data_IF_998246050347
#
_entry.id   IF_998246050347
#
_cell.length_a   1.000
_cell.length_b   1.000
_cell.length_c   1.000
_cell.angle_alpha   90.00
_cell.angle_beta   90.00
_cell.angle_gamma   90.00
#
_symmetry.space_group_name_H-M   'P 1'
#
loop_
_entity.id
_entity.type
_entity.pdbx_description
1 polymer ?
#
# COMPACT_ATOMS: atom_id res chain seq x y z
N UNK A 1 -10.15 -34.97 14.24
CA UNK A 1 -9.91 -35.10 13.37
C UNK A 1 -8.43 -36.15 13.59
N UNK A 2 -7.14 -35.30 13.42
CA UNK A 2 -5.78 -36.00 13.47
C UNK A 2 -5.72 -36.79 15.09
N UNK A 3 -6.37 -36.31 16.29
CA UNK A 3 -6.17 -37.14 17.84
C UNK A 3 -7.47 -38.40 17.46
N UNK A 4 -8.26 -38.48 16.55
CA UNK A 4 -9.20 -39.52 15.97
C UNK A 4 -8.65 -40.25 15.32
N UNK A 5 -8.12 -39.97 14.35
CA UNK A 5 -7.26 -41.33 13.37
C UNK A 5 -5.93 -41.88 14.40
N UNK A 6 -5.32 -41.10 15.24
CA UNK A 6 -4.14 -41.45 16.05
C UNK A 6 -4.57 -42.52 16.64
N UNK A 7 -5.94 -42.25 17.82
CA UNK A 7 -6.66 -43.77 18.74
C UNK A 7 -7.42 -44.63 18.18
N UNK A 8 -8.05 -44.59 16.92
CA UNK A 8 -8.20 -45.39 15.78
C UNK A 8 -7.23 -46.49 15.27
N UNK A 9 -5.93 -46.00 14.91
CA UNK A 9 -5.13 -46.80 14.52
C UNK A 9 -4.22 -46.62 15.57
N UNK A 10 -4.11 -46.80 16.86
CA UNK A 10 -3.10 -46.66 17.54
C UNK A 10 -1.68 -46.02 17.52
N UNK A 11 -1.73 -44.84 17.21
CA UNK A 11 -0.76 -44.39 16.56
C UNK A 11 0.04 -43.61 17.93
N UNK A 12 1.22 -43.40 17.97
CA UNK A 12 2.25 -42.95 19.18
C UNK A 12 2.37 -41.47 18.28
N UNK A 13 2.72 -40.87 17.14
CA UNK A 13 2.47 -39.82 16.60
C UNK A 13 1.91 -39.56 15.49
N UNK A 14 1.91 -38.53 15.04
CA UNK A 14 1.27 -38.05 13.58
C UNK A 14 1.95 -36.38 12.94
N UNK A 15 2.42 -36.27 12.07
CA UNK A 15 2.51 -34.82 11.41
C UNK A 15 1.66 -34.93 10.10
N UNK A 16 1.48 -33.64 9.63
CA UNK A 16 1.77 -33.39 8.27
C UNK A 16 2.17 -32.11 7.35
N UNK A 17 3.26 -32.14 6.34
CA UNK A 17 3.63 -30.85 5.99
C UNK A 17 3.33 -31.04 4.65
N UNK A 18 2.40 -29.70 3.86
CA UNK A 18 2.86 -28.95 3.02
C UNK A 18 4.14 -29.07 1.78
N UNK A 19 4.22 -29.28 0.93
CA UNK A 19 5.36 -29.49 0.62
C UNK A 19 5.70 -30.83 -0.72
N UNK A 20 6.06 -30.96 -1.27
CA UNK A 20 6.84 -31.65 -1.92
C UNK A 20 7.96 -32.63 -1.45
N UNK A 21 7.92 -34.31 -1.71
CA UNK A 21 8.92 -35.05 -0.68
C UNK A 21 9.63 -34.51 -1.09
N UNK A 22 10.28 -33.89 -1.54
CA UNK A 22 12.13 -33.73 -2.57
C UNK A 22 12.04 -32.16 -1.78
N UNK A 23 11.30 -31.42 -1.58
CA UNK A 23 11.35 -29.87 -1.85
C UNK A 23 11.03 -29.69 -0.15
N UNK A 24 11.48 -27.93 -0.06
CA UNK A 24 10.86 -27.74 1.52
C UNK A 24 9.56 -28.01 1.96
N UNK A 25 9.74 -28.74 3.10
CA UNK A 25 8.21 -28.82 3.68
C UNK A 25 7.96 -27.77 4.73
N UNK A 26 6.67 -27.61 5.15
CA UNK A 26 5.63 -26.53 5.77
C UNK A 26 4.86 -27.35 6.72
N UNK A 27 5.48 -27.45 7.98
CA UNK A 27 5.27 -27.94 8.79
C UNK A 27 3.34 -27.62 8.97
N UNK A 28 2.11 -28.33 9.01
CA UNK A 28 0.65 -27.50 9.08
C UNK A 28 0.48 -28.42 10.58
N UNK A 29 0.64 -29.06 10.88
CA UNK A 29 0.51 -29.93 12.18
C UNK A 29 0.94 -30.80 12.60
N UNK A 30 1.21 -31.27 14.14
CA UNK A 30 2.00 -32.69 14.79
C UNK A 30 1.39 -32.96 16.05
N UNK A 31 1.38 -34.25 16.34
CA UNK A 31 0.09 -34.61 17.71
C UNK A 31 1.36 -35.77 18.16
N UNK A 32 1.17 -36.05 19.38
CA UNK A 32 1.87 -36.89 19.81
C UNK A 32 3.12 -37.22 19.89
N UNK A 33 4.17 -37.95 19.77
CA UNK A 33 5.62 -37.83 19.65
C UNK A 33 5.85 -37.54 17.82
N UNK A 34 6.99 -37.11 17.79
CA UNK A 34 7.51 -36.05 16.97
C UNK A 34 7.89 -37.05 15.61
N UNK A 35 7.18 -37.61 14.91
CA UNK A 35 7.81 -37.94 13.64
C UNK A 35 9.08 -38.17 13.27
N UNK A 36 9.87 -38.81 12.54
CA UNK A 36 11.06 -38.48 12.20
C UNK A 36 11.04 -37.66 11.05
N UNK A 37 11.40 -36.22 11.14
CA UNK A 37 11.24 -35.56 9.91
C UNK A 37 12.61 -36.07 8.63
N UNK A 38 13.29 -36.75 9.08
CA UNK A 38 14.02 -37.40 7.72
C UNK A 38 13.27 -38.59 6.68
N UNK A 39 12.64 -39.28 7.29
CA UNK A 39 11.63 -40.09 6.79
C UNK A 39 10.94 -39.50 5.54
N UNK A 40 11.00 -40.75 4.58
CA UNK A 40 10.86 -40.07 3.17
C UNK A 40 9.63 -40.89 2.56
N UNK A 41 8.35 -40.87 1.85
CA UNK A 41 7.95 -41.76 1.00
C UNK A 41 8.63 -42.94 0.53
N UNK A 42 8.38 -43.97 0.94
CA UNK A 42 8.95 -44.88 -0.21
C UNK A 42 8.01 -44.85 -1.56
N UNK A 43 8.33 -45.37 -2.20
CA UNK A 43 8.43 -45.47 -3.92
C UNK A 43 7.01 -46.51 -4.19
N UNK A 44 7.09 -46.89 -2.84
CA UNK A 44 5.75 -48.21 -3.22
C UNK A 44 5.23 -47.82 -1.51
N UNK A 45 3.84 -48.18 -1.58
CA UNK A 45 3.08 -48.44 -0.61
C UNK A 45 3.74 -49.26 0.49
N UNK A 46 4.16 -49.26 1.66
CA UNK A 46 4.42 -50.48 2.49
C UNK A 46 3.32 -51.13 3.05
N UNK A 47 3.76 -52.70 2.85
CA UNK A 47 2.14 -53.99 3.06
C UNK A 47 2.21 -54.23 4.73
N UNK A 48 3.18 -53.57 5.51
CA UNK A 48 3.11 -53.92 7.18
C UNK A 48 3.94 -52.15 7.52
N UNK A 49 4.33 -52.40 8.72
CA UNK A 49 4.59 -50.88 9.49
C UNK A 49 4.80 -51.69 11.05
N UNK A 50 6.12 -52.07 11.42
CA UNK A 50 6.47 -52.43 12.54
C UNK A 50 5.89 -51.33 13.53
N UNK A 51 5.87 -51.98 15.14
CA UNK A 51 5.50 -50.88 16.23
C UNK A 51 7.03 -49.77 16.13
N UNK A 52 6.60 -48.81 16.76
CA UNK A 52 7.99 -47.70 16.82
C UNK A 52 8.42 -47.36 15.39
N UNK A 53 8.00 -47.59 14.35
CA UNK A 53 8.45 -47.23 13.01
C UNK A 53 7.81 -45.93 12.48
N UNK A 54 8.45 -45.36 11.58
CA UNK A 54 7.67 -43.88 11.09
C UNK A 54 7.44 -44.50 9.45
N UNK A 55 5.89 -44.34 9.29
CA UNK A 55 5.53 -44.45 8.04
C UNK A 55 5.75 -43.06 7.17
N UNK A 56 5.69 -42.62 5.67
CA UNK A 56 5.56 -41.71 5.69
C UNK A 56 5.34 -41.90 4.26
N UNK A 57 3.63 -41.78 3.84
CA UNK A 57 3.21 -40.84 2.66
C UNK A 57 2.87 -39.82 1.85
N UNK A 58 3.68 -39.98 0.43
CA UNK A 58 3.39 -39.27 -0.19
C UNK A 58 1.46 -38.40 -0.40
N UNK A 59 1.36 -37.47 -0.08
CA UNK A 59 -0.40 -37.00 -0.31
C UNK A 59 -0.73 -36.50 -1.67
N UNK A 60 -1.00 -37.16 -2.68
CA UNK A 60 -1.33 -36.60 -4.19
C UNK A 60 -2.67 -35.74 -4.73
N UNK A 61 -2.75 -34.69 -5.57
CA UNK A 61 -3.54 -34.35 -6.19
C UNK A 61 -3.43 -34.29 -7.45
N UNK A 62 -4.03 -34.66 -8.28
CA UNK A 62 -4.11 -34.61 -9.79
C UNK A 62 -2.59 -34.86 -10.61
N UNK A 63 -2.26 -36.45 -9.49
CA UNK A 63 -0.93 -36.61 -9.95
C UNK A 63 0.42 -35.92 -9.53
N UNK A 64 0.24 -34.55 -8.33
CA UNK A 64 0.89 -33.81 -8.17
C UNK A 64 1.10 -34.05 -6.61
N UNK A 65 2.28 -34.48 -6.13
CA UNK A 65 2.36 -34.39 -4.51
C UNK A 65 2.45 -33.07 -3.72
N UNK A 66 1.63 -33.09 -2.84
CA UNK A 66 1.33 -31.44 -1.96
C UNK A 66 1.38 -31.58 -0.92
N UNK A 67 1.96 -32.78 -0.18
CA UNK A 67 2.04 -33.28 1.65
C UNK A 67 2.66 -34.21 1.75
N UNK A 68 3.48 -33.98 3.08
CA UNK A 68 3.86 -35.33 3.31
C UNK A 68 3.12 -35.62 4.34
N UNK A 69 2.63 -36.69 4.59
CA UNK A 69 1.72 -37.66 6.04
C UNK A 69 3.03 -38.29 6.50
N UNK A 70 3.46 -38.37 7.76
CA UNK A 70 4.51 -39.13 8.70
C UNK A 70 3.47 -39.24 9.80
N UNK A 71 3.56 -41.22 10.16
CA UNK A 71 2.96 -41.76 11.71
C UNK A 71 3.90 -42.47 11.96
N UNK A 72 3.87 -42.25 13.42
CA UNK A 72 4.68 -43.47 14.46
C UNK A 72 3.79 -44.88 14.39
N UNK A 73 4.00 -45.47 14.14
CA UNK A 73 3.03 -46.79 14.59
C UNK A 73 3.30 -46.91 16.00
N UNK A 74 2.30 -47.08 17.16
CA UNK A 74 1.99 -47.70 18.24
C UNK A 74 1.75 -49.35 18.23
N UNK A 75 1.33 -49.81 17.12
CA UNK A 75 1.05 -51.35 16.80
C UNK A 75 1.67 -51.25 15.85
N UNK A 76 1.54 -53.10 15.11
CA UNK A 76 1.81 -53.27 13.44
C UNK A 76 0.21 -52.55 12.33
N UNK A 77 1.00 -51.29 11.91
CA UNK A 77 0.11 -51.14 10.23
C UNK A 77 0.16 -51.74 9.58
N UNK A 78 -1.17 -52.90 9.71
CA UNK A 78 -1.33 -53.48 8.04
C UNK A 78 -1.88 -52.52 6.68
N UNK A 79 -1.55 -53.02 5.08
CA UNK A 79 -1.95 -52.18 4.44
C UNK A 79 -3.44 -51.19 4.80
N UNK A 80 -4.37 -51.76 4.79
CA UNK A 80 -5.82 -51.31 5.15
C UNK A 80 -5.54 -49.99 6.04
N UNK A 81 -4.78 -50.24 7.08
CA UNK A 81 -4.34 -48.58 8.12
C UNK A 81 -3.95 -47.88 7.49
N UNK A 82 -2.45 -48.47 6.63
CA UNK A 82 -1.98 -47.84 6.20
C UNK A 82 -2.81 -46.70 4.90
N UNK A 83 -4.21 -47.33 3.93
CA UNK A 83 -4.32 -46.70 3.36
C UNK A 83 -5.72 -45.86 3.68
N UNK A 84 -6.08 -46.18 4.55
CA UNK A 84 -7.16 -44.93 5.75
C UNK A 84 -6.37 -43.87 6.20
N UNK A 85 -5.15 -43.78 6.29
CA UNK A 85 -4.04 -43.16 6.78
C UNK A 85 -3.73 -42.18 5.29
N UNK A 86 -3.72 -42.86 4.51
CA UNK A 86 -3.27 -41.57 3.30
C UNK A 86 -4.30 -41.12 2.45
N UNK A 87 -5.62 -41.79 2.54
CA UNK A 87 -7.23 -41.24 2.49
C UNK A 87 -7.38 -39.85 2.71
N UNK A 88 -7.29 -40.41 4.30
CA UNK A 88 -7.58 -39.33 5.55
C UNK A 88 -6.38 -38.08 5.56
N UNK A 89 -5.02 -38.24 5.10
CA UNK A 89 -4.11 -37.36 4.70
C UNK A 89 -4.88 -36.19 3.29
N UNK A 90 -4.65 -37.31 2.31
CA UNK A 90 -5.07 -36.56 1.66
C UNK A 90 -6.79 -35.70 1.27
N UNK A 91 -7.72 -35.64 2.41
CA UNK A 91 -8.79 -35.16 2.83
C UNK A 91 -8.09 -33.82 3.40
N UNK A 92 -7.60 -34.58 4.80
CA UNK A 92 -7.06 -33.10 5.27
C UNK A 92 -6.27 -32.08 4.84
N UNK A 93 -5.05 -32.38 3.75
CA UNK A 93 -4.66 -31.55 3.07
C UNK A 93 -5.53 -30.68 2.10
N UNK A 94 -6.20 -31.62 1.25
CA UNK A 94 -7.11 -30.56 0.22
C UNK A 94 -8.26 -29.42 0.59
N UNK A 95 -8.61 -30.14 2.31
CA UNK A 95 -9.32 -28.98 3.35
C UNK A 95 -8.62 -27.85 3.51
N UNK A 96 -6.99 -28.06 4.06
CA UNK A 96 -6.36 -26.93 4.44
C UNK A 96 -5.93 -26.29 3.41
N UNK A 97 -5.54 -26.78 1.97
CA UNK A 97 -5.14 -26.13 1.11
C UNK A 97 -6.56 -25.59 0.41
N UNK A 98 -7.70 -25.55 0.35
CA UNK A 98 -8.71 -24.62 -0.03
C UNK A 98 -8.76 -23.52 0.96
N UNK A 99 -9.13 -23.84 2.34
CA UNK A 99 -9.59 -22.88 3.07
C UNK A 99 -8.11 -21.93 3.22
N UNK A 100 -6.43 -21.93 3.47
CA UNK A 100 -5.82 -21.01 2.40
C UNK A 100 -6.25 -20.11 1.45
N UNK A 101 -6.79 -20.97 0.45
CA UNK A 101 -6.77 -20.46 -1.03
C UNK A 101 -7.99 -19.47 -0.76
N UNK A 102 -9.08 -19.94 0.20
CA UNK A 102 -10.33 -18.72 0.41
C UNK A 102 -9.75 -17.63 0.93
N UNK A 103 -8.90 -17.86 2.33
CA UNK A 103 -8.72 -16.75 3.06
C UNK A 103 -7.43 -15.91 2.13
N UNK A 104 -6.64 -15.88 0.83
CA UNK A 104 -5.98 -15.64 0.33
C UNK A 104 -7.06 -14.68 -0.77
N UNK A 105 -8.47 -15.16 -1.11
CA UNK A 105 -9.14 -14.84 -1.77
C UNK A 105 -9.98 -13.93 -1.27
N UNK A 106 -10.43 -13.94 -0.20
CA UNK A 106 -11.03 -13.16 0.39
C UNK A 106 -10.35 -11.61 1.24
N UNK A 107 -8.83 -12.13 1.17
CA UNK A 107 -7.92 -11.02 2.04
C UNK A 107 -7.72 -9.98 0.17
N UNK A 108 -7.55 -10.77 -0.37
CA UNK A 108 -7.36 -10.03 -2.11
C UNK A 108 -8.47 -9.16 -2.26
N UNK A 109 -10.04 -9.61 -2.10
CA UNK A 109 -11.41 -8.94 -2.29
C UNK A 109 -11.36 -7.80 -1.42
N UNK A 110 -10.87 -8.06 -0.23
CA UNK A 110 -11.47 -6.98 0.87
C UNK A 110 -10.28 -5.84 0.95
N UNK A 111 -9.37 -6.42 0.02
CA UNK A 111 -8.04 -5.13 -0.23
C UNK A 111 -8.28 -4.42 -1.48
N UNK A 112 -9.11 -5.04 -2.53
CA UNK A 112 -9.43 -4.15 -3.76
C UNK A 112 -10.95 -3.53 -3.87
N UNK A 113 -12.07 -3.66 -2.48
CA UNK A 113 -12.84 -3.32 -1.93
C UNK A 113 -12.07 -1.98 -1.47
N UNK A 114 -11.33 -2.52 -0.61
CA UNK A 114 -10.81 -1.13 0.26
C UNK A 114 -10.17 0.22 -0.54
N UNK A 115 -9.45 -0.27 -1.86
CA UNK A 115 -8.92 0.46 -3.30
C UNK A 115 -10.37 1.38 -3.73
N UNK A 116 -11.01 0.53 -3.94
CA UNK A 116 -12.37 1.10 -4.70
C UNK A 116 -12.71 1.52 -3.81
N UNK A 117 -13.13 1.50 -2.63
CA UNK A 117 -13.79 2.83 -1.83
C UNK A 117 -12.75 4.04 -1.58
N UNK A 118 -11.53 3.79 -1.26
CA UNK A 118 -10.69 5.08 -1.40
C UNK A 118 -11.04 5.65 -2.23
N UNK A 119 -10.93 5.66 -3.96
CA UNK A 119 -10.82 6.10 -4.91
C UNK A 119 -12.62 6.89 -5.06
N UNK A 120 -13.47 5.91 -4.46
CA UNK A 120 -14.41 6.63 -4.59
C UNK A 120 -14.89 8.20 -3.84
N UNK A 121 -14.13 7.57 -2.75
CA UNK A 121 -13.99 9.12 -1.50
C UNK A 121 -13.04 9.77 -2.03
N UNK A 122 -12.13 9.35 -2.98
CA UNK A 122 -10.86 10.49 -3.71
C UNK A 122 -12.01 11.17 -4.59
N UNK A 123 -12.80 10.69 -5.65
CA UNK A 123 -13.43 11.47 -6.40
C UNK A 123 -14.28 12.59 -6.21
N UNK A 124 -15.10 11.94 -5.04
CA UNK A 124 -16.51 12.41 -4.39
C UNK A 124 -15.63 14.06 -3.57
N UNK A 125 -14.49 13.67 -3.05
CA UNK A 125 -13.88 15.24 -2.76
C UNK A 125 -13.60 16.11 -3.70
N UNK A 126 -12.91 15.54 -4.57
CA UNK A 126 -12.35 16.35 -5.49
C UNK A 126 -13.99 16.86 -6.73
N UNK A 127 -14.81 16.13 -6.07
CA UNK A 127 -15.82 16.81 -7.05
C UNK A 127 -16.21 18.21 -6.57
N UNK A 128 -16.34 17.81 -4.93
CA UNK A 128 -16.96 18.89 -4.19
C UNK A 128 -15.92 20.03 -4.39
N UNK A 129 -14.61 20.05 -3.98
CA UNK A 129 -13.24 20.60 -4.20
C UNK A 129 -13.22 21.50 -5.60
N UNK A 130 -13.39 20.95 -6.65
CA UNK A 130 -13.89 21.71 -7.71
C UNK A 130 -15.21 22.22 -8.15
N UNK A 131 -16.38 22.50 -7.55
CA UNK A 131 -17.48 22.87 -7.24
C UNK A 131 -17.78 24.00 -6.65
N UNK A 132 -16.99 24.11 -5.64
CA UNK A 132 -17.09 25.53 -4.73
C UNK A 132 -16.53 26.51 -5.37
N UNK A 133 -15.26 26.30 -5.95
CA UNK A 133 -14.67 27.78 -7.11
C UNK A 133 -15.30 27.68 -8.18
N UNK A 134 -15.99 26.74 -9.01
CA UNK A 134 -16.68 27.29 -10.04
C UNK A 134 -17.83 27.94 -9.84
N UNK A 135 -18.67 27.40 -8.77
CA UNK A 135 -20.01 28.55 -8.33
C UNK A 135 -19.80 29.61 -7.94
N UNK A 136 -18.26 29.73 -7.42
CA UNK A 136 -17.94 31.34 -7.24
C UNK A 136 -18.12 32.14 -8.32
N UNK A 137 -17.24 31.60 -9.18
CA UNK A 137 -16.86 32.20 -10.83
C UNK A 137 -18.07 32.84 -11.43
N UNK A 138 -19.04 31.33 -11.48
CA UNK A 138 -20.40 31.41 -12.08
C UNK A 138 -21.09 32.78 -11.21
N UNK A 139 -21.20 32.48 -10.02
CA UNK A 139 -21.92 33.74 -9.58
C UNK A 139 -21.73 35.04 -9.64
N UNK A 140 -20.33 35.11 -9.54
CA UNK A 140 -19.68 36.43 -9.58
C UNK A 140 -20.11 37.08 -11.07
N UNK A 141 -19.17 36.09 -11.92
CA UNK A 141 -19.57 36.27 -13.01
C UNK A 141 -20.71 36.84 -13.91
N UNK A 142 -21.81 36.09 -13.07
CA UNK A 142 -23.15 36.50 -13.11
C UNK A 142 -23.60 38.23 -13.13
N UNK A 143 -23.28 38.28 -11.77
CA UNK A 143 -23.76 39.30 -10.97
C UNK A 143 -22.81 40.40 -11.83
N UNK A 144 -21.76 40.36 -12.31
CA UNK A 144 -21.05 41.48 -13.33
C UNK A 144 -21.80 41.54 -14.34
N UNK A 145 -22.45 40.67 -15.04
CA UNK A 145 -22.86 40.33 -16.37
C UNK A 145 -24.04 41.35 -16.05
N UNK A 146 -24.95 40.95 -14.79
CA UNK A 146 -26.85 41.29 -14.72
C UNK A 146 -26.94 42.50 -13.89
N UNK A 147 -25.81 42.79 -13.67
CA UNK A 147 -25.59 43.85 -12.08
C UNK A 147 -24.54 45.17 -12.64
N UNK A 148 -23.69 45.15 -13.74
CA UNK A 148 -22.98 46.14 -14.22
C UNK A 148 -23.09 47.40 -13.99
N UNK A 149 -24.06 48.17 -13.62
CA UNK A 149 -24.65 49.51 -14.15
C UNK A 149 -24.98 49.96 -12.44
N UNK A 150 -25.14 49.00 -11.73
CA UNK A 150 -25.62 49.25 -10.51
C UNK A 150 -24.40 49.06 -9.25
N UNK A 151 -23.34 48.37 -9.79
CA UNK A 151 -22.41 47.73 -8.97
C UNK A 151 -20.95 49.03 -9.18
N UNK A 152 -20.40 49.34 -7.96
CA UNK A 152 -19.48 50.22 -8.11
C UNK A 152 -17.82 49.59 -8.78
N UNK A 153 -17.13 50.63 -8.74
CA UNK A 153 -15.98 50.52 -9.50
C UNK A 153 -15.24 49.44 -9.02
N UNK A 154 -15.23 49.78 -7.30
CA UNK A 154 -14.67 48.74 -6.45
C UNK A 154 -15.02 47.08 -6.16
N UNK A 155 -17.02 47.23 -6.36
CA UNK A 155 -16.95 45.73 -6.02
C UNK A 155 -17.21 45.54 -7.59
N UNK A 156 -16.91 45.81 -8.71
CA UNK A 156 -16.34 45.04 -9.79
C UNK A 156 -14.71 44.54 -9.59
N UNK A 157 -14.05 45.49 -9.56
CA UNK A 157 -12.60 44.88 -8.86
C UNK A 157 -12.18 44.27 -8.27
N UNK A 158 -13.33 43.88 -6.96
CA UNK A 158 -13.22 43.38 -6.40
C UNK A 158 -13.57 41.94 -6.66
N UNK A 159 -14.69 41.94 -7.52
CA UNK A 159 -15.27 40.86 -8.58
C UNK A 159 -14.27 39.91 -8.81
N UNK A 160 -13.73 40.39 -9.97
CA UNK A 160 -13.16 40.46 -10.95
C UNK A 160 -11.99 39.67 -10.26
N UNK A 161 -11.25 40.21 -9.30
CA UNK A 161 -10.39 39.66 -8.39
C UNK A 161 -10.43 38.63 -8.20
N UNK A 162 -11.39 38.10 -7.22
CA UNK A 162 -12.07 36.36 -7.11
C UNK A 162 -12.68 35.74 -7.46
N UNK A 163 -12.87 36.13 -9.08
CA UNK A 163 -13.04 35.42 -10.00
C UNK A 163 -11.41 34.47 -10.64
N UNK A 164 -10.56 35.61 -10.62
CA UNK A 164 -9.46 35.49 -11.05
C UNK A 164 -8.66 34.65 -9.66
N UNK A 165 -8.78 34.72 -8.34
CA UNK A 165 -8.72 33.77 -7.42
C UNK A 165 -8.99 32.44 -7.40
N UNK A 166 -10.30 32.74 -8.38
CA UNK A 166 -10.85 30.99 -8.20
C UNK A 166 -10.57 30.13 -9.45
N UNK A 167 -10.55 30.54 -10.58
CA UNK A 167 -9.78 30.51 -11.28
C UNK A 167 -8.30 29.32 -11.76
N UNK A 168 -7.44 30.42 -10.59
CA UNK A 168 -6.23 29.79 -10.47
C UNK A 168 -6.80 28.79 -9.64
N UNK A 169 -6.93 28.51 -8.53
CA UNK A 169 -7.63 27.54 -7.73
C UNK A 169 -8.30 26.50 -8.49
N UNK A 170 -8.99 26.80 -9.09
CA UNK A 170 -9.43 25.39 -9.94
C UNK A 170 -8.35 24.56 -10.68
N UNK A 171 -7.76 26.08 -11.30
CA UNK A 171 -6.63 25.01 -12.16
C UNK A 171 -5.56 24.34 -11.13
N UNK A 172 -5.21 24.91 -10.55
CA UNK A 172 -4.40 23.96 -9.39
C UNK A 172 -4.93 22.87 -9.46
N UNK A 173 -6.37 22.23 -8.46
CA UNK A 173 -7.17 21.28 -8.54
C UNK A 173 -7.06 20.69 -9.80
N UNK A 174 -6.94 21.12 -10.90
CA UNK A 174 -7.32 19.73 -11.96
C UNK A 174 -6.02 19.38 -12.46
N UNK A 175 -4.91 20.35 -12.44
CA UNK A 175 -3.32 20.02 -12.50
C UNK A 175 -3.23 18.75 -11.27
N UNK A 176 -3.53 18.82 -9.58
CA UNK A 176 -2.98 17.83 -8.61
C UNK A 176 -3.63 16.39 -9.35
N UNK A 177 -4.83 16.90 -9.79
CA UNK A 177 -5.71 15.42 -10.10
C UNK A 177 -4.95 14.65 -11.71
N UNK A 178 -5.14 15.46 -12.40
CA UNK A 178 -3.83 14.68 -13.61
C UNK A 178 -2.33 14.33 -12.93
N UNK A 179 -1.71 14.93 -12.22
CA UNK A 179 -0.54 14.44 -11.37
C UNK A 179 -0.85 13.43 -10.81
N UNK A 180 -1.97 13.21 -9.75
CA UNK A 180 -2.30 11.81 -9.36
C UNK A 180 -2.55 10.75 -9.88
N UNK A 181 -3.53 10.94 -11.37
CA UNK A 181 -3.54 9.79 -12.39
C UNK A 181 -2.37 9.53 -13.41
N UNK A 182 -1.66 10.57 -13.14
CA UNK A 182 -0.05 10.06 -13.73
C UNK A 182 0.38 9.04 -12.59
N UNK A 183 0.57 9.41 -11.37
CA UNK A 183 1.08 8.90 -10.31
C UNK A 183 0.73 7.29 -10.16
N UNK A 184 -0.85 7.28 -10.30
CA UNK A 184 -1.48 5.65 -10.31
C UNK A 184 -1.21 4.86 -11.31
N UNK A 185 -0.70 5.15 -13.08
CA UNK A 185 -0.71 4.65 -13.86
C UNK A 185 1.52 4.30 -13.68
N UNK A 186 1.95 4.69 -13.14
CA UNK A 186 3.21 4.47 -13.03
C UNK A 186 3.80 5.78 -14.19
N UNK A 187 2.91 6.45 -14.71
CA UNK A 187 3.82 7.27 -15.45
C UNK A 187 4.67 8.89 -15.78
N UNK A 188 4.89 8.85 -14.24
CA UNK A 188 5.33 9.89 -13.66
C UNK A 188 7.15 9.78 -14.25
N UNK A 189 7.30 10.89 -15.71
CA UNK A 189 8.83 10.72 -15.93
C UNK A 189 9.18 11.99 -15.11
N UNK A 190 10.22 11.46 -14.31
CA UNK A 190 10.92 12.75 -13.80
C UNK A 190 12.05 12.96 -14.75
N UNK A 191 12.40 14.48 -15.26
CA UNK A 191 13.66 14.81 -15.77
C UNK A 191 14.59 15.07 -14.37
N UNK A 192 15.12 13.61 -14.18
CA UNK A 192 16.52 13.66 -13.14
C UNK A 192 17.54 14.49 -13.65
N UNK A 193 18.29 15.85 -13.09
CA UNK A 193 19.01 16.65 -13.14
C UNK A 193 19.85 16.64 -11.73
N UNK A 194 21.23 17.08 -12.23
CA UNK A 194 21.42 17.58 -10.64
C UNK A 194 21.22 19.21 -10.39
N UNK A 195 20.98 19.65 -9.27
CA UNK A 195 19.48 20.49 -9.47
C UNK A 195 20.74 20.90 -7.80
N UNK A 196 20.88 22.45 -8.39
CA UNK A 196 20.99 23.34 -6.64
C UNK A 196 19.98 23.59 -6.08
N UNK A 197 19.49 22.48 -5.17
CA UNK A 197 18.26 22.61 -4.32
C UNK A 197 18.47 23.74 -3.53
N UNK A 198 19.21 24.56 -3.02
CA UNK A 198 19.11 25.87 -2.48
C UNK A 198 18.68 26.95 -3.40
N UNK A 199 18.74 26.99 -4.85
CA UNK A 199 18.89 28.01 -5.93
C UNK A 199 17.35 27.59 -6.15
N UNK A 200 16.45 26.55 -6.38
CA UNK A 200 15.25 26.16 -6.56
C UNK A 200 14.41 27.06 -5.41
N UNK A 201 14.72 26.07 -4.33
CA UNK A 201 14.47 26.91 -2.78
C UNK A 201 14.14 28.40 -3.54
N UNK A 202 15.02 28.89 -3.53
CA UNK A 202 15.28 30.17 -3.14
C UNK A 202 14.41 31.17 -4.53
N UNK A 203 14.51 30.25 -5.43
CA UNK A 203 13.57 31.00 -6.64
C UNK A 203 11.77 30.56 -6.40
N UNK A 204 11.48 29.83 -5.54
CA UNK A 204 10.01 30.12 -5.63
C UNK A 204 9.68 30.85 -4.26
N UNK A 205 10.83 30.76 -3.51
CA UNK A 205 10.38 31.66 -2.25
C UNK A 205 10.52 33.13 -2.69
N UNK A 206 11.05 33.83 -3.95
CA UNK A 206 11.12 34.73 -4.56
C UNK A 206 10.22 35.49 -5.39
N UNK A 207 9.55 33.95 -6.10
CA UNK A 207 8.43 34.09 -6.91
C UNK A 207 7.04 34.23 -5.61
N UNK A 208 6.96 33.91 -4.81
CA UNK A 208 5.73 33.86 -4.10
C UNK A 208 5.72 35.21 -3.17
N UNK A 209 7.27 35.96 -2.89
CA UNK A 209 6.89 36.81 -2.36
C UNK A 209 5.71 38.20 -2.75
N UNK A 210 5.42 38.25 -1.56
CA UNK A 210 4.04 39.23 -1.43
C UNK A 210 2.76 38.27 -1.47
N UNK A 211 3.04 37.34 -1.86
CA UNK A 211 1.53 36.54 -2.07
C UNK A 211 1.05 36.06 -0.59
N UNK A 212 2.51 36.37 0.41
CA UNK A 212 1.92 35.82 1.59
C UNK A 212 1.13 36.75 2.77
N UNK A 213 0.34 37.53 2.28
CA UNK A 213 -0.62 38.29 3.19
C UNK A 213 0.29 38.77 3.96
N UNK A 214 -0.17 38.59 5.42
CA UNK A 214 0.40 39.08 6.54
C UNK A 214 1.49 38.27 7.42
N UNK A 215 1.09 37.03 6.81
CA UNK A 215 2.46 35.99 7.48
C UNK A 215 4.07 36.50 7.11
N UNK A 216 4.78 35.81 7.90
CA UNK A 216 6.39 35.97 7.78
C UNK A 216 7.42 34.88 7.25
N UNK A 217 7.84 34.85 6.12
CA UNK A 217 8.70 33.57 5.72
C UNK A 217 9.62 33.57 6.18
N UNK A 218 10.42 33.31 7.03
CA UNK A 218 11.74 33.06 7.65
C UNK A 218 12.66 32.14 6.49
N UNK A 219 14.06 32.37 6.09
CA UNK A 219 14.64 31.65 5.11
C UNK A 219 16.18 31.60 6.07
N UNK A 220 16.07 29.98 6.06
CA UNK A 220 17.48 29.00 6.26
C UNK A 220 18.02 28.55 5.44
N UNK A 221 18.46 28.73 4.60
CA UNK A 221 19.18 27.74 3.29
C UNK A 221 20.58 27.94 3.28
N UNK A 222 20.72 26.89 3.17
CA UNK A 222 22.60 26.51 3.45
C UNK A 222 22.90 26.46 1.70
N UNK A 223 23.57 27.21 1.26
CA UNK A 223 23.74 27.51 -0.22
C UNK A 223 24.64 26.26 -0.78
N UNK A 224 24.72 26.07 -2.07
CA UNK A 224 25.29 24.60 -3.14
C UNK A 224 24.94 23.42 -2.63
N UNK A 225 23.83 23.14 -1.94
CA UNK A 225 23.32 21.79 -2.04
C UNK A 225 22.97 21.21 -3.30
N UNK A 226 23.67 20.51 -3.63
CA UNK A 226 23.41 19.97 -4.82
C UNK A 226 22.17 18.38 -4.55
N UNK A 227 21.59 18.18 -5.50
CA UNK A 227 20.56 16.75 -5.39
C UNK A 227 20.75 16.43 -6.98
N UNK A 228 19.92 15.17 -6.90
CA UNK A 228 19.50 14.26 -8.17
C UNK A 228 18.12 14.51 -8.39
N UNK A 229 17.74 15.75 -9.09
CA UNK A 229 16.30 15.63 -8.75
C UNK A 229 15.80 15.95 -10.84
N UNK A 230 14.21 16.61 -10.38
CA UNK A 230 14.02 17.23 -11.19
C UNK A 230 13.45 18.97 -10.65
N UNK A 231 13.75 19.54 -11.59
CA UNK A 231 14.01 20.90 -10.95
C UNK A 231 12.46 20.97 -11.16
N UNK A 232 11.63 21.21 -11.67
CA UNK A 232 10.20 21.60 -11.69
C UNK A 232 9.17 21.23 -10.51
N UNK A 233 9.52 19.55 -10.78
CA UNK A 233 8.61 18.78 -9.65
C UNK A 233 9.07 19.67 -8.11
N UNK A 234 10.74 19.48 -7.47
CA UNK A 234 11.15 20.15 -6.42
C UNK A 234 10.69 21.27 -6.28
N UNK A 235 10.88 22.76 -7.31
CA UNK A 235 9.66 23.82 -7.01
C UNK A 235 8.74 23.77 -6.86
N UNK A 236 7.98 22.53 -7.25
CA UNK A 236 6.25 22.37 -7.16
C UNK A 236 6.45 21.47 -5.44
N UNK A 237 7.16 21.08 -5.35
CA UNK A 237 6.85 20.72 -3.62
C UNK A 237 7.44 21.46 -2.39
N UNK A 238 8.42 22.77 -2.95
CA UNK A 238 8.25 23.77 -2.33
C UNK A 238 7.09 24.59 -2.43
N UNK A 239 6.52 24.54 -3.52
CA UNK A 239 5.18 25.42 -3.17
C UNK A 239 4.06 25.13 -2.35
N UNK A 240 3.83 23.85 -2.90
CA UNK A 240 2.70 23.41 -2.10
C UNK A 240 3.20 23.28 -0.77
N UNK A 241 4.08 22.70 -0.06
CA UNK A 241 4.52 23.13 1.38
C UNK A 241 4.55 24.07 1.75
N UNK A 242 4.74 25.33 1.10
CA UNK A 242 4.45 26.43 1.93
C UNK A 242 3.43 26.99 1.59
N UNK A 243 2.86 26.79 0.71
CA UNK A 243 1.38 27.58 0.22
C UNK A 243 0.15 26.72 1.41
N UNK A 244 0.96 25.52 1.87
CA UNK A 244 0.04 24.72 2.66
C UNK A 244 0.08 25.52 4.08
N UNK A 245 1.33 25.90 4.33
CA UNK A 245 2.00 26.22 5.79
C UNK A 245 0.97 27.77 5.92
N UNK A 246 1.08 28.29 4.64
CA UNK A 246 0.50 29.97 4.82
C UNK A 246 -0.88 29.99 5.07
N UNK A 247 -2.10 29.00 4.44
CA UNK A 247 -3.07 28.67 4.58
C UNK A 247 -3.57 28.38 5.60
N UNK A 248 -2.41 27.44 6.35
CA UNK A 248 -3.73 26.89 7.32
C UNK A 248 -3.15 27.19 8.73
N UNK A 249 -2.13 27.79 8.58
CA UNK A 249 -1.51 28.58 10.04
C UNK A 249 -2.42 29.66 10.35
N UNK A 250 -2.49 30.11 11.86
CA UNK A 250 -2.86 31.49 11.80
C UNK A 250 -2.62 32.65 11.27
N UNK A 251 -3.33 33.51 11.24
CA UNK A 251 -2.93 34.83 11.19
C UNK A 251 -1.33 35.52 11.61
N UNK A 252 -0.49 35.93 11.09
CA UNK A 252 0.67 36.47 11.43
C UNK A 252 1.39 35.31 12.03
N UNK A 253 1.56 33.97 11.60
CA UNK A 253 2.30 33.11 12.19
C UNK A 253 3.49 33.15 11.22
N UNK A 254 4.87 32.62 12.13
CA UNK A 254 6.27 32.67 11.52
C UNK A 254 5.94 31.09 11.22
N UNK A 255 6.13 31.39 9.20
CA UNK A 255 6.74 30.12 8.41
C UNK A 255 7.85 30.22 8.36
N UNK A 256 8.70 28.98 8.86
CA UNK A 256 10.02 28.78 8.53
C UNK A 256 10.66 27.54 7.45
N UNK A 257 10.93 27.98 6.26
CA UNK A 257 11.97 27.22 5.13
C UNK A 257 13.44 27.09 5.83
N UNK A 258 14.05 25.89 5.32
CA UNK A 258 15.12 25.49 5.94
C UNK A 258 15.85 24.31 5.25
N UNK A 259 16.71 24.83 3.73
CA UNK A 259 17.48 23.64 3.49
C UNK A 259 18.78 23.54 4.26
N UNK A 260 19.41 21.99 4.59
CA UNK A 260 20.66 21.70 5.39
C UNK A 260 21.07 20.57 4.60
N UNK A 261 22.49 20.12 4.51
CA UNK A 261 23.32 18.59 4.21
C UNK A 261 22.86 18.08 5.89
N UNK A 262 22.84 16.95 5.88
CA UNK A 262 23.14 15.92 6.83
C UNK A 262 23.74 14.48 6.60
N UNK A 263 25.19 14.16 6.68
CA UNK A 263 25.42 12.80 6.65
C UNK A 263 25.07 12.00 5.39
N UNK A 264 25.56 13.11 4.03
CA UNK A 264 25.05 13.47 2.55
C UNK A 264 24.09 13.03 1.88
N UNK A 265 22.73 13.58 2.98
CA UNK A 265 21.77 13.75 2.33
C UNK A 265 21.27 15.48 2.62
N UNK A 266 20.72 15.75 1.30
CA UNK A 266 19.75 17.16 1.84
C UNK A 266 18.53 16.89 2.46
N UNK A 267 18.08 18.06 3.41
CA UNK A 267 16.39 18.43 3.92
C UNK A 267 16.35 19.78 3.41
N UNK A 268 14.87 19.71 2.89
CA UNK A 268 14.25 20.43 3.34
C UNK A 268 13.33 20.41 3.82
N UNK A 269 12.98 21.47 4.54
CA UNK A 269 11.57 22.14 5.61
C UNK A 269 11.42 22.90 5.50
N UNK A 270 9.97 23.05 6.07
CA UNK A 270 8.80 23.84 6.09
C UNK A 270 8.06 23.90 7.01
N UNK A 271 8.34 24.76 8.29
CA UNK A 271 8.00 24.49 9.26
C UNK A 271 6.65 25.87 9.79
N UNK A 272 5.32 25.54 10.53
CA UNK A 272 4.73 26.20 10.84
C UNK A 272 3.70 26.66 12.13
#
# INVERSE_FOLDING_TARGET
MAVQLSDELGLEGLSLAVGTARGPERAIFTHGSRPDPTSRPANRRPERVPPGATVALDLHRAERSIAVLRAVAGGELDASAIELLEVAGEMITSTIVAGRSIEQQQEAVNRLESLDELKTTFLGVASHELRTPATAIAGLATLLATRWEVLSEDDRRAFASRIATNADSLNALVQDLLDFARLERGDLQLALAPVVLSDAVDAVLDRLDGVWGSHHVARAIEPGIEVLGDVSALERIVTNLVSNAVKFSPPDADVSVSVHERGGRAFLSVDD
#
